data_IF_931859519722
#
_entry.id   IF_931859519722
#
_cell.length_a   1.000
_cell.length_b   1.000
_cell.length_c   1.000
_cell.angle_alpha   90.00
_cell.angle_beta   90.00
_cell.angle_gamma   90.00
#
_symmetry.space_group_name_H-M   'P 1'
#
loop_
_entity.id
_entity.type
_entity.pdbx_description
1 polymer ?
#
# COMPACT_ATOMS: atom_id res chain seq x y z
N UNK A 1 10.29 -14.66 20.21
CA UNK A 1 9.95 -16.10 20.34
C UNK A 1 9.41 -16.07 18.77
N UNK A 2 9.94 -17.59 18.38
CA UNK A 2 10.14 -18.23 16.89
C UNK A 2 8.20 -18.62 17.71
N UNK A 3 7.42 -18.36 16.19
CA UNK A 3 5.88 -18.56 16.13
C UNK A 3 5.95 -19.91 15.22
N UNK A 4 6.09 -19.89 13.75
CA UNK A 4 6.66 -21.25 13.22
C UNK A 4 7.79 -21.31 12.68
N UNK A 5 8.08 -22.23 11.68
CA UNK A 5 9.56 -22.98 10.67
C UNK A 5 8.76 -23.55 9.77
N UNK A 6 8.82 -23.03 8.41
CA UNK A 6 8.65 -24.18 7.41
C UNK A 6 9.98 -24.35 6.58
N UNK A 7 10.26 -25.30 6.26
CA UNK A 7 10.95 -25.79 4.93
C UNK A 7 10.83 -26.63 4.54
N UNK A 8 11.29 -25.97 2.74
CA UNK A 8 11.49 -26.98 1.67
C UNK A 8 12.58 -27.28 1.04
N UNK A 9 12.75 -28.41 0.41
CA UNK A 9 14.25 -28.46 0.01
C UNK A 9 13.51 -28.21 -1.69
N UNK A 10 14.33 -27.50 -2.06
CA UNK A 10 13.81 -27.11 -3.85
C UNK A 10 15.10 -27.60 -4.25
N UNK A 11 15.43 -28.15 -5.46
CA UNK A 11 16.01 -27.99 -6.67
C UNK A 11 15.63 -27.52 -8.12
N UNK A 12 16.83 -26.57 -8.60
CA UNK A 12 16.52 -25.91 -9.97
C UNK A 12 17.61 -26.25 -10.63
N UNK A 13 17.23 -26.53 -12.34
CA UNK A 13 17.80 -26.13 -13.05
C UNK A 13 18.32 -24.92 -13.77
N UNK A 14 19.75 -24.56 -13.94
CA UNK A 14 19.55 -23.03 -15.10
C UNK A 14 18.47 -22.32 -15.76
N UNK A 15 18.26 -21.24 -14.83
CA UNK A 15 16.64 -20.55 -15.46
C UNK A 15 15.64 -20.82 -15.40
N UNK A 16 15.63 -21.97 -14.29
CA UNK A 16 14.41 -22.38 -14.09
C UNK A 16 13.33 -20.83 -12.81
N UNK A 17 12.88 -21.03 -12.54
CA UNK A 17 11.64 -20.19 -11.50
C UNK A 17 11.04 -21.40 -11.25
N UNK A 18 10.75 -21.27 -10.02
CA UNK A 18 9.75 -22.46 -9.16
C UNK A 18 8.96 -21.39 -8.06
N UNK A 19 7.55 -21.37 -8.44
CA UNK A 19 6.82 -20.59 -6.94
C UNK A 19 6.50 -21.83 -5.81
N UNK A 20 7.17 -21.55 -4.73
CA UNK A 20 6.81 -22.29 -3.62
C UNK A 20 5.56 -21.35 -3.05
N UNK A 21 4.51 -21.82 -2.32
CA UNK A 21 3.40 -22.10 -1.66
C UNK A 21 3.72 -22.91 -0.32
N UNK A 22 3.76 -22.07 0.89
CA UNK A 22 3.56 -22.71 2.15
C UNK A 22 2.61 -22.02 3.00
N UNK A 23 2.14 -22.91 3.76
CA UNK A 23 0.91 -22.14 4.76
C UNK A 23 0.91 -22.81 6.25
N UNK A 24 0.98 -21.61 7.30
CA UNK A 24 0.92 -22.29 8.83
C UNK A 24 0.09 -21.83 9.48
N UNK A 25 -1.07 -21.97 10.27
CA UNK A 25 -1.41 -21.61 11.42
C UNK A 25 -1.08 -20.57 12.82
N UNK A 26 -1.17 -19.42 12.86
CA UNK A 26 -0.40 -18.93 13.97
C UNK A 26 -1.76 -18.78 14.92
N UNK A 27 -1.29 -19.55 15.99
CA UNK A 27 -2.41 -19.21 17.32
C UNK A 27 -2.41 -18.17 18.09
N UNK A 28 -3.50 -17.51 18.08
CA UNK A 28 -3.88 -16.71 19.00
C UNK A 28 -2.33 -15.00 18.52
N UNK A 29 -2.80 -14.98 17.29
CA UNK A 29 -1.79 -13.89 16.87
C UNK A 29 -2.16 -12.65 17.68
N UNK A 30 -0.79 -11.63 17.72
CA UNK A 30 -1.14 -10.47 17.93
C UNK A 30 -1.54 -10.07 16.59
N UNK A 31 -2.72 -9.01 16.63
CA UNK A 31 -3.14 -8.69 15.26
C UNK A 31 -2.96 -7.68 15.35
N UNK A 32 -2.46 -6.76 14.05
CA UNK A 32 -2.12 -5.54 13.55
C UNK A 32 -2.92 -4.51 13.78
N UNK A 33 -3.68 -3.48 14.21
CA UNK A 33 -4.19 -2.30 14.10
C UNK A 33 -3.52 -0.93 14.28
N UNK A 34 -4.03 0.15 13.88
CA UNK A 34 -3.73 1.58 14.00
C UNK A 34 -3.21 1.94 15.26
N UNK A 35 -3.30 1.77 16.41
CA UNK A 35 -3.47 2.07 18.12
C UNK A 35 -2.10 1.17 18.56
N UNK A 36 -1.98 -0.14 17.66
CA UNK A 36 -1.01 -1.07 18.08
C UNK A 36 -0.87 -2.05 16.76
N UNK A 37 0.04 -1.40 16.16
CA UNK A 37 1.00 -1.70 15.02
C UNK A 37 1.60 -3.09 14.94
N UNK A 38 1.12 -3.84 15.54
CA UNK A 38 2.63 -5.19 15.90
C UNK A 38 2.55 -5.90 14.84
N UNK A 39 4.04 -5.99 14.10
CA UNK A 39 4.80 -6.53 13.28
C UNK A 39 5.38 -7.79 13.50
N UNK A 40 4.93 -8.79 12.26
CA UNK A 40 6.08 -10.21 13.12
C UNK A 40 7.27 -9.89 11.78
N UNK A 41 8.10 -10.28 12.19
CA UNK A 41 9.50 -10.70 11.48
C UNK A 41 9.55 -11.99 10.30
N UNK A 42 9.38 -12.09 9.66
CA UNK A 42 9.67 -12.92 8.43
C UNK A 42 10.63 -13.00 8.18
N UNK A 43 11.42 -14.50 8.21
CA UNK A 43 12.80 -14.47 7.37
C UNK A 43 12.96 -15.69 6.29
N UNK A 44 13.29 -15.10 5.70
CA UNK A 44 13.57 -16.11 4.37
C UNK A 44 15.17 -16.57 4.51
N UNK A 45 15.28 -17.88 4.69
CA UNK A 45 16.83 -18.00 4.38
C UNK A 45 17.39 -19.54 3.82
N UNK A 46 17.94 -18.96 2.70
CA UNK A 46 18.83 -20.17 2.05
C UNK A 46 20.20 -20.73 2.00
N UNK A 47 20.91 -21.31 1.35
CA UNK A 47 21.82 -21.40 1.82
C UNK A 47 23.06 -20.02 2.16
N UNK A 48 22.53 -19.40 1.05
CA UNK A 48 23.61 -18.37 0.61
C UNK A 48 23.09 -16.49 0.78
N UNK A 49 21.56 -16.73 1.37
CA UNK A 49 20.73 -15.66 1.60
C UNK A 49 19.71 -15.70 2.44
N UNK A 50 19.96 -14.54 3.29
CA UNK A 50 18.62 -14.29 4.22
C UNK A 50 18.08 -12.64 3.82
N UNK A 51 16.48 -13.06 3.79
CA UNK A 51 16.07 -11.56 3.06
C UNK A 51 15.01 -11.62 4.95
N UNK A 52 15.12 -10.64 5.60
CA UNK A 52 14.07 -10.19 6.21
C UNK A 52 13.33 -9.27 6.33
N UNK A 53 11.67 -9.38 6.51
CA UNK A 53 10.56 -8.25 6.06
C UNK A 53 9.97 -8.17 7.36
N UNK A 54 9.14 -7.62 7.74
CA UNK A 54 8.12 -7.04 8.54
C UNK A 54 6.48 -7.21 8.27
N UNK A 55 5.69 -8.46 8.49
CA UNK A 55 4.69 -8.49 8.19
C UNK A 55 3.51 -8.45 9.11
N UNK A 56 2.11 -7.50 8.90
CA UNK A 56 1.71 -7.09 9.95
C UNK A 56 0.21 -8.32 9.39
N UNK A 57 -0.10 -9.37 10.85
CA UNK A 57 -1.44 -10.48 10.84
C UNK A 57 -2.79 -9.36 10.82
N UNK A 58 -3.22 -8.96 10.02
CA UNK A 58 -4.56 -8.23 9.86
C UNK A 58 -5.19 -8.69 8.89
N UNK A 59 -7.28 -8.41 9.11
CA UNK A 59 -8.15 -9.04 8.33
C UNK A 59 -9.15 -7.52 8.04
N UNK A 60 -9.15 -7.20 6.85
CA UNK A 60 -9.64 -5.89 6.27
C UNK A 60 -11.31 -6.84 5.37
N UNK A 61 -12.14 -5.90 6.12
CA UNK A 61 -13.86 -6.67 5.36
C UNK A 61 -14.80 -5.25 4.76
N UNK A 62 -15.67 -5.56 3.81
CA UNK A 62 -16.39 -4.60 3.83
C UNK A 62 -17.40 -5.26 3.67
N UNK A 63 -18.57 -4.76 4.63
CA UNK A 63 -19.69 -5.55 5.01
C UNK A 63 -21.04 -4.25 5.40
N UNK A 64 -21.57 -4.64 4.37
CA UNK A 64 -23.10 -3.23 4.28
C UNK A 64 -22.32 -2.04 3.96
N UNK A 65 -21.63 -1.80 3.34
CA UNK A 65 -20.66 -0.70 2.62
C UNK A 65 -19.97 -0.05 3.93
N UNK A 66 -20.00 -0.79 4.84
CA UNK A 66 -18.74 -0.29 6.22
C UNK A 66 -17.29 -0.97 6.09
N UNK A 67 -16.46 -0.60 6.19
CA UNK A 67 -15.12 -1.22 6.40
C UNK A 67 -15.19 -1.69 7.97
N UNK A 68 -14.38 -3.25 8.11
CA UNK A 68 -13.77 -3.64 9.27
C UNK A 68 -11.96 -3.99 9.37
N UNK A 69 -11.96 -3.89 10.23
CA UNK A 69 -10.49 -4.15 10.84
C UNK A 69 -10.65 -5.05 11.53
N UNK A 70 -10.19 -6.35 11.36
CA UNK A 70 -9.99 -7.32 12.36
C UNK A 70 -11.87 -7.93 13.54
N UNK A 71 -12.87 -7.20 12.34
CA UNK A 71 -14.02 -7.31 12.75
C UNK A 71 -14.47 -6.40 13.15
N UNK A 72 -13.54 -5.08 13.42
CA UNK A 72 -14.21 -3.78 14.31
C UNK A 72 -14.42 -3.14 13.03
N UNK A 73 -15.65 -2.22 13.13
CA UNK A 73 -15.85 -1.40 12.44
C UNK A 73 -14.83 0.05 12.58
N UNK A 74 -14.30 0.05 11.54
CA UNK A 74 -13.16 1.57 11.33
C UNK A 74 -13.67 2.38 10.47
N UNK A 75 -13.22 4.00 10.94
CA UNK A 75 -13.45 5.30 10.23
C UNK A 75 -12.16 5.59 9.84
N UNK A 76 -11.63 5.83 8.47
CA UNK A 76 -10.45 6.89 8.21
C UNK A 76 -10.47 7.82 9.05
N UNK A 77 -9.97 8.96 9.78
CA UNK A 77 -9.65 10.33 9.69
C UNK A 77 -7.85 10.40 9.37
N UNK A 78 -7.62 10.78 8.09
CA UNK A 78 -6.74 10.98 7.25
C UNK A 78 -6.92 12.00 6.65
N UNK A 79 -5.27 12.08 6.25
CA UNK A 79 -5.26 13.25 4.82
C UNK A 79 -4.78 12.22 3.71
N UNK A 80 -4.67 13.88 2.73
CA UNK A 80 -4.21 13.86 1.32
C UNK A 80 -2.83 13.60 1.44
N UNK A 81 -1.73 12.99 1.20
CA UNK A 81 -0.38 13.14 1.21
C UNK A 81 0.09 13.50 -0.22
N UNK A 82 1.22 13.97 -0.75
CA UNK A 82 2.29 14.39 -1.46
C UNK A 82 3.49 14.40 -0.92
N UNK A 83 4.23 13.54 -1.84
CA UNK A 83 5.77 13.35 -1.59
C UNK A 83 6.22 15.37 -2.20
N UNK A 84 6.51 15.68 -0.76
CA UNK A 84 6.73 17.46 -1.23
C UNK A 84 7.23 18.11 0.24
N UNK A 85 8.58 18.85 -0.36
CA UNK A 85 9.33 19.23 0.72
C UNK A 85 9.77 20.25 0.02
N UNK A 86 9.99 21.48 1.22
CA UNK A 86 10.40 23.04 0.74
C UNK A 86 11.39 23.16 -0.08
N UNK A 87 12.47 21.88 0.40
CA UNK A 87 13.90 22.17 -0.11
C UNK A 87 14.25 21.38 -1.25
N UNK A 88 13.76 19.67 -1.13
CA UNK A 88 14.34 18.72 -1.74
C UNK A 88 12.86 18.53 -2.79
N UNK A 89 11.98 19.44 -3.29
CA UNK A 89 10.71 19.26 -3.90
C UNK A 89 10.00 18.09 -3.86
N UNK A 90 9.54 16.92 -4.98
CA UNK A 90 9.02 15.45 -4.97
C UNK A 90 10.35 14.59 -4.80
N UNK A 91 11.46 14.82 -4.19
CA UNK A 91 12.57 13.84 -3.56
C UNK A 91 12.17 13.63 -1.85
N UNK A 92 12.03 12.47 -2.09
CA UNK A 92 11.47 12.76 -0.22
C UNK A 92 12.15 11.52 0.07
N UNK A 93 12.67 11.24 1.69
CA UNK A 93 14.21 10.60 2.00
C UNK A 93 12.97 9.75 3.48
N UNK A 94 13.11 9.19 4.29
CA UNK A 94 12.86 8.49 5.13
C UNK A 94 12.52 9.18 6.40
N UNK A 95 13.58 10.00 6.79
CA UNK A 95 13.64 10.92 7.59
C UNK A 95 12.27 12.06 7.62
N UNK A 96 11.90 12.44 6.50
CA UNK A 96 10.74 13.48 6.23
C UNK A 96 9.61 12.90 6.38
N UNK A 97 9.84 11.01 5.30
CA UNK A 97 8.17 10.69 5.80
C UNK A 97 7.65 10.34 7.20
N UNK A 98 9.02 9.88 8.28
CA UNK A 98 8.89 10.11 9.35
C UNK A 98 8.36 11.30 10.28
N UNK A 99 9.29 12.22 10.11
CA UNK A 99 8.46 13.90 10.31
C UNK A 99 7.24 13.86 10.25
N UNK A 100 6.22 13.39 9.25
CA UNK A 100 4.97 13.65 8.19
C UNK A 100 4.38 12.57 9.36
N UNK A 101 4.66 10.99 9.32
CA UNK A 101 4.09 10.07 10.22
C UNK A 101 3.71 10.51 11.74
N UNK A 102 5.04 10.72 12.32
CA UNK A 102 5.12 10.96 13.91
C UNK A 102 3.90 12.74 13.92
N UNK A 103 4.27 13.35 13.32
CA UNK A 103 3.09 14.84 13.52
C UNK A 103 1.22 14.06 12.99
N UNK A 104 1.40 13.23 12.21
CA UNK A 104 -0.26 13.42 11.70
C UNK A 104 -0.54 12.29 13.21
N UNK A 105 0.61 11.43 13.54
CA UNK A 105 0.18 10.37 14.61
C UNK A 105 -0.56 11.31 15.62
N UNK A 106 0.48 12.55 16.32
CA UNK A 106 0.35 13.50 17.56
C UNK A 106 -1.10 13.97 17.22
N UNK A 107 -1.50 14.36 15.89
CA UNK A 107 -3.18 14.74 15.36
C UNK A 107 -4.02 13.63 15.79
N UNK A 108 -3.69 12.55 15.76
CA UNK A 108 -4.92 11.41 15.87
C UNK A 108 -5.31 10.78 14.49
N UNK A 109 -4.46 10.90 13.73
CA UNK A 109 -4.79 10.51 12.07
C UNK A 109 -4.69 9.40 12.36
N UNK A 110 -5.31 8.23 11.38
CA UNK A 110 -4.94 6.97 11.32
C UNK A 110 -4.65 6.33 9.60
N UNK A 111 -5.68 7.02 8.69
CA UNK A 111 -4.83 7.14 7.72
C UNK A 111 -4.56 7.97 7.01
N UNK A 112 -3.97 7.23 5.34
CA UNK A 112 -3.30 8.10 4.93
C UNK A 112 -3.77 8.31 3.21
N UNK A 113 -3.82 8.91 2.46
CA UNK A 113 -4.65 8.86 1.13
C UNK A 113 -2.72 8.84 -0.01
N UNK A 114 -2.53 8.20 -0.91
CA UNK A 114 -1.08 8.25 -1.58
C UNK A 114 -1.44 9.50 -2.54
N UNK A 115 -2.06 10.48 -2.72
CA UNK A 115 -2.46 11.43 -3.62
C UNK A 115 -1.30 11.67 -4.43
N UNK A 116 -0.96 11.96 -5.88
CA UNK A 116 -2.30 11.04 -6.58
C UNK A 116 -1.15 10.00 -7.24
N UNK A 117 -0.61 8.92 -6.36
CA UNK A 117 0.32 8.03 -7.38
C UNK A 117 1.04 6.99 -6.33
N UNK A 118 1.36 5.59 -6.47
CA UNK A 118 2.15 5.30 -5.81
C UNK A 118 3.41 5.97 -5.05
N UNK A 119 3.41 5.76 -3.61
CA UNK A 119 4.42 6.13 -3.19
C UNK A 119 5.87 4.92 -2.76
N UNK A 120 7.71 5.36 -2.69
CA UNK A 120 8.44 4.45 -2.24
C UNK A 120 7.93 3.34 -1.81
N UNK A 121 8.47 1.91 -1.59
CA UNK A 121 8.41 1.47 -1.10
C UNK A 121 8.33 1.24 0.60
N UNK A 122 9.23 2.07 1.07
CA UNK A 122 9.99 2.28 1.93
C UNK A 122 8.78 3.22 2.88
N UNK A 123 7.60 4.04 2.49
CA UNK A 123 6.81 4.53 3.20
C UNK A 123 5.90 3.75 3.46
N UNK A 124 5.39 2.55 2.74
CA UNK A 124 4.14 1.67 2.90
C UNK A 124 4.81 0.84 4.23
N UNK A 125 6.12 0.90 4.42
CA UNK A 125 6.91 -0.10 5.33
C UNK A 125 6.58 0.88 6.80
N UNK A 126 6.78 1.97 6.59
CA UNK A 126 6.93 2.97 7.43
C UNK A 126 5.37 3.36 8.12
N UNK A 127 4.01 3.17 7.03
CA UNK A 127 2.69 3.32 7.40
C UNK A 127 2.26 2.25 8.31
N UNK A 128 2.86 0.95 8.20
CA UNK A 128 2.69 -0.24 9.04
C UNK A 128 3.34 -0.13 10.09
N UNK A 129 4.06 0.06 10.29
CA UNK A 129 5.06 0.79 11.43
C UNK A 129 4.54 1.65 12.51
N UNK A 130 3.94 2.86 11.80
CA UNK A 130 3.23 3.86 12.63
C UNK A 130 1.98 3.67 12.68
N UNK A 131 1.34 2.54 12.52
CA UNK A 131 0.03 2.09 12.20
C UNK A 131 -0.93 3.11 11.65
N UNK A 132 -0.64 3.63 10.45
CA UNK A 132 -1.34 3.99 9.26
C UNK A 132 -1.61 2.62 8.40
N UNK A 133 -3.09 3.10 8.14
CA UNK A 133 -4.45 2.62 6.78
C UNK A 133 -3.66 3.10 5.63
N UNK A 134 -3.34 2.55 4.64
CA UNK A 134 -3.24 3.62 2.77
C UNK A 134 -4.18 3.31 2.03
N UNK A 135 -4.80 4.10 1.33
CA UNK A 135 -5.93 4.52 0.24
C UNK A 135 -4.57 4.59 -0.55
N UNK A 136 -4.04 3.25 -0.94
CA UNK A 136 -2.60 3.67 -2.57
C UNK A 136 -4.26 3.89 -3.91
N UNK A 137 -2.91 5.34 -4.21
CA UNK A 137 -3.57 5.20 -5.97
C UNK A 137 -2.58 4.92 -6.44
N UNK A 138 -3.11 4.15 -7.88
CA UNK A 138 -2.52 4.36 -8.88
C UNK A 138 -2.19 4.93 -9.70
N UNK A 139 -1.02 5.56 -10.55
CA UNK A 139 -0.43 6.44 -11.10
C UNK A 139 -1.34 6.85 -12.50
N UNK A 140 -3.14 7.42 -12.39
CA UNK A 140 -3.78 7.57 -13.72
C UNK A 140 -4.28 8.70 -13.54
N UNK A 141 -3.64 9.51 -12.93
CA UNK A 141 -3.98 11.32 -13.01
C UNK A 141 -4.05 12.02 -14.10
N UNK A 142 -5.62 11.68 -14.62
CA UNK A 142 -5.80 12.17 -16.17
C UNK A 142 -6.06 13.24 -16.72
N UNK A 143 -5.73 14.33 -15.75
CA UNK A 143 -5.95 15.80 -16.25
C UNK A 143 -5.34 16.01 -17.80
N UNK A 144 -4.53 15.38 -18.11
CA UNK A 144 -3.56 15.75 -19.74
C UNK A 144 -4.53 15.93 -20.55
N UNK A 145 -4.84 14.05 -20.72
CA UNK A 145 -6.07 13.49 -21.50
C UNK A 145 -7.48 14.15 -21.68
N UNK A 146 -7.65 14.68 -20.70
CA UNK A 146 -9.02 15.34 -20.61
C UNK A 146 -8.77 16.52 -21.46
N UNK A 147 -7.87 17.37 -20.96
CA UNK A 147 -7.74 18.74 -21.20
C UNK A 147 -7.77 18.50 -22.50
N UNK A 148 -6.35 17.56 -23.35
CA UNK A 148 -6.54 17.65 -24.80
C UNK A 148 -7.41 17.24 -25.95
N UNK A 149 -8.46 16.13 -24.99
CA UNK A 149 -9.57 15.41 -26.22
C UNK A 149 -11.20 16.49 -25.49
N UNK A 150 -11.24 17.15 -24.80
CA UNK A 150 -12.52 17.90 -24.37
C UNK A 150 -12.84 18.41 -25.26
N UNK A 151 -13.92 17.85 -26.00
CA UNK A 151 -14.61 18.55 -27.48
C UNK A 151 -15.49 19.82 -26.72
N UNK A 152 -16.25 19.54 -25.43
CA UNK A 152 -17.26 20.50 -25.17
C UNK A 152 -17.54 20.92 -23.41
N UNK A 153 -17.20 21.67 -23.14
CA UNK A 153 -17.38 22.31 -21.69
C UNK A 153 -18.47 22.08 -20.68
N UNK A 154 -18.93 20.81 -21.20
CA UNK A 154 -20.05 20.59 -20.28
C UNK A 154 -19.89 19.94 -19.04
N UNK A 155 -20.59 20.07 -17.81
CA UNK A 155 -20.28 19.62 -16.44
C UNK A 155 -19.95 17.81 -16.84
N UNK A 156 -21.22 17.59 -17.41
CA UNK A 156 -21.64 16.01 -17.60
C UNK A 156 -20.26 15.12 -18.63
N UNK A 157 -19.74 15.82 -19.36
CA UNK A 157 -18.92 15.40 -20.35
C UNK A 157 -18.13 15.52 -20.09
N UNK A 158 -17.29 16.31 -19.04
CA UNK A 158 -16.34 16.50 -18.24
C UNK A 158 -15.56 15.39 -17.03
N UNK A 159 -16.32 14.77 -16.27
CA UNK A 159 -16.91 14.29 -15.26
C UNK A 159 -16.82 12.47 -16.08
N UNK A 160 -17.29 12.28 -17.44
CA UNK A 160 -17.83 10.90 -18.02
C UNK A 160 -15.80 10.64 -18.63
N UNK A 161 -15.51 11.61 -19.17
CA UNK A 161 -14.33 11.65 -20.30
C UNK A 161 -12.84 11.16 -19.17
N UNK A 162 -12.97 11.75 -18.12
CA UNK A 162 -11.54 11.43 -17.24
C UNK A 162 -11.42 10.48 -17.07
N UNK A 163 -12.24 9.31 -17.08
CA UNK A 163 -11.78 7.75 -16.99
C UNK A 163 -11.84 6.96 -18.57
N UNK A 164 -12.80 7.58 -19.51
CA UNK A 164 -13.08 6.36 -20.38
C UNK A 164 -11.98 6.71 -21.08
N UNK A 165 -10.17 7.04 -21.37
CA UNK A 165 -9.46 7.22 -22.33
C UNK A 165 -8.25 6.77 -21.63
N UNK A 166 -7.98 6.19 -20.63
CA UNK A 166 -6.90 5.52 -20.00
C UNK A 166 -7.43 4.39 -19.37
N UNK A 167 -8.24 4.51 -18.30
CA UNK A 167 -9.21 3.11 -17.41
C UNK A 167 -9.73 1.82 -18.46
N UNK A 168 -10.38 2.87 -19.29
CA UNK A 168 -11.66 1.91 -20.13
C UNK A 168 -10.74 1.42 -21.21
N UNK A 169 -9.28 1.53 -21.52
CA UNK A 169 -8.62 1.06 -22.93
C UNK A 169 -7.99 -0.06 -22.73
N UNK A 170 -7.78 -0.93 -22.88
CA UNK A 170 -7.04 -2.35 -22.63
C UNK A 170 -5.29 -2.06 -22.75
N UNK A 171 -5.24 -1.13 -24.20
CA UNK A 171 -4.09 -0.71 -24.25
C UNK A 171 -3.10 -0.25 -23.03
N UNK A 172 -3.62 0.14 -22.45
CA UNK A 172 -3.30 1.03 -20.74
C UNK A 172 -3.50 -0.24 -19.65
N UNK A 173 -3.60 -1.41 -19.94
CA UNK A 173 -3.85 -2.49 -18.82
C UNK A 173 -2.40 -2.37 -18.04
N UNK A 174 -1.86 -2.82 -18.82
CA UNK A 174 0.04 -3.65 -18.48
C UNK A 174 0.80 -2.37 -17.78
N UNK A 175 0.35 -0.93 -17.81
CA UNK A 175 0.96 0.45 -18.10
C UNK A 175 0.22 0.67 -16.28
N UNK A 176 -1.06 0.51 -15.73
CA UNK A 176 -1.44 0.62 -14.63
C UNK A 176 -1.74 -0.53 -13.74
N UNK A 177 -1.36 -1.63 -13.99
CA UNK A 177 -2.06 -2.72 -13.09
C UNK A 177 -0.37 -3.38 -12.89
#
# INVERSE_FOLDING_TARGET
>A
KQVFRLVEKVTLAPGEMKVIRQQAPVENPVLWNTENPYLYKLILETENEAIVDHIALRKIEIKDQVIYLNGQKIKFRGVNRHDSDPVTGFTINPEQITTDLTLMKQHNFNAIRSSHYPNAPFFYEMCDKYGFMVIDEADIEAHGPFMIYRKEDTDYNRFKRWNEMIADDPAWEEAIV
#
